data_IF_742721647630
#
_entry.id   IF_742721647630
#
_cell.length_a   1.000
_cell.length_b   1.000
_cell.length_c   1.000
_cell.angle_alpha   90.00
_cell.angle_beta   90.00
_cell.angle_gamma   90.00
#
_symmetry.space_group_name_H-M   'P 1'
#
loop_
_entity.id
_entity.type
_entity.pdbx_description
1 polymer ?
#
# COMPACT_ATOMS: atom_id res chain seq x y z
N UNK A 1 3.13 -87.21 53.32
CA UNK A 1 4.02 -87.25 54.90
C UNK A 1 3.72 -85.12 55.10
N UNK A 2 3.16 -85.26 55.87
CA UNK A 2 2.68 -84.11 56.63
C UNK A 2 3.94 -83.23 56.73
N UNK A 3 3.66 -81.80 56.76
CA UNK A 3 4.84 -81.08 57.83
C UNK A 3 4.98 -79.88 56.64
N UNK A 4 5.25 -78.80 56.83
CA UNK A 4 4.70 -77.83 57.74
C UNK A 4 5.66 -76.89 58.03
N UNK A 5 5.48 -75.20 57.65
CA UNK A 5 5.76 -73.68 58.34
C UNK A 5 5.47 -73.07 57.35
N UNK A 6 4.26 -71.94 58.07
CA UNK A 6 4.13 -70.71 57.85
C UNK A 6 4.34 -70.66 59.10
N UNK A 7 4.81 -69.20 59.91
CA UNK A 7 4.85 -67.82 59.39
C UNK A 7 6.10 -67.30 59.35
N UNK A 8 5.64 -65.83 58.70
CA UNK A 8 6.30 -64.44 59.50
C UNK A 8 6.74 -63.21 59.27
N UNK A 9 6.11 -62.14 59.26
CA UNK A 9 6.64 -60.68 59.01
C UNK A 9 6.40 -60.45 57.41
N UNK A 10 5.25 -58.62 57.58
CA UNK A 10 5.40 -57.80 57.36
C UNK A 10 6.01 -56.79 58.07
N UNK A 11 6.15 -55.57 57.51
CA UNK A 11 6.28 -54.81 56.59
C UNK A 11 7.26 -53.74 56.34
N UNK A 12 7.59 -52.58 55.54
CA UNK A 12 7.21 -51.54 55.82
C UNK A 12 6.97 -50.73 54.56
N UNK A 13 5.86 -49.92 54.13
CA UNK A 13 5.13 -49.00 53.17
C UNK A 13 6.55 -48.09 53.05
N UNK A 14 6.29 -47.96 51.47
CA UNK A 14 7.11 -46.24 50.72
C UNK A 14 6.20 -45.69 49.82
N UNK A 15 6.33 -44.59 50.99
CA UNK A 15 4.95 -43.56 50.41
C UNK A 15 5.99 -42.70 48.96
N UNK A 16 4.96 -43.38 47.83
CA UNK A 16 4.96 -42.28 46.76
C UNK A 16 4.47 -41.17 46.77
N UNK A 17 5.31 -40.17 47.04
CA UNK A 17 4.61 -38.55 46.98
C UNK A 17 4.11 -37.96 45.56
N UNK A 18 3.23 -37.47 45.47
CA UNK A 18 2.39 -36.88 44.15
C UNK A 18 3.50 -36.08 43.67
N UNK A 19 3.96 -36.36 42.26
CA UNK A 19 4.38 -35.53 41.63
C UNK A 19 3.77 -34.25 41.45
N UNK A 20 4.30 -33.27 41.48
CA UNK A 20 3.81 -31.81 40.74
C UNK A 20 2.88 -32.14 39.32
N UNK A 21 2.41 -31.38 39.55
CA UNK A 21 1.78 -31.13 37.69
C UNK A 21 2.42 -29.80 37.05
N UNK A 22 3.53 -30.17 36.73
CA UNK A 22 4.04 -28.86 35.14
C UNK A 22 3.25 -28.57 34.72
N UNK A 23 2.47 -27.32 35.11
CA UNK A 23 1.50 -26.84 34.08
C UNK A 23 2.37 -26.23 33.16
N UNK A 24 2.68 -25.92 31.81
CA UNK A 24 3.43 -24.74 31.32
C UNK A 24 2.91 -23.62 31.28
N UNK A 25 4.17 -22.60 31.34
CA UNK A 25 4.13 -21.52 31.55
C UNK A 25 3.02 -20.90 30.26
N UNK A 26 2.00 -20.07 30.56
CA UNK A 26 0.97 -19.24 29.84
C UNK A 26 1.55 -18.18 29.13
N UNK A 27 2.17 -18.33 27.79
CA UNK A 27 2.70 -17.67 26.51
C UNK A 27 1.87 -16.47 26.92
N UNK A 28 2.13 -15.31 27.11
CA UNK A 28 1.90 -14.08 27.07
C UNK A 28 1.64 -13.60 25.26
N UNK A 29 0.67 -13.82 25.04
CA UNK A 29 0.74 -13.31 23.46
C UNK A 29 0.76 -11.74 22.91
N UNK A 30 2.01 -11.81 22.73
CA UNK A 30 2.80 -10.39 22.48
C UNK A 30 1.65 -9.99 21.56
N UNK A 31 0.54 -8.84 21.92
CA UNK A 31 -0.05 -8.20 20.27
C UNK A 31 0.89 -8.32 19.60
N UNK A 32 1.40 -8.61 18.28
CA UNK A 32 2.15 -7.99 17.36
C UNK A 32 1.23 -7.64 16.51
N UNK A 33 1.56 -6.05 16.65
CA UNK A 33 0.52 -4.85 15.72
C UNK A 33 1.27 -5.11 14.50
N UNK A 34 0.36 -5.73 13.52
CA UNK A 34 0.62 -5.96 12.39
C UNK A 34 0.90 -4.53 11.62
N UNK A 35 2.14 -3.83 11.89
CA UNK A 35 2.77 -2.99 10.72
C UNK A 35 2.41 -3.41 8.98
N UNK A 36 1.10 -2.64 8.90
CA UNK A 36 0.94 -2.49 7.35
C UNK A 36 2.19 -2.42 6.43
N UNK A 37 2.66 -3.23 5.61
CA UNK A 37 3.79 -3.12 4.93
C UNK A 37 3.70 -1.54 3.99
N UNK A 38 4.43 -0.54 4.12
CA UNK A 38 4.01 0.68 3.54
C UNK A 38 4.36 -0.21 1.83
N UNK A 39 3.92 1.01 1.22
CA UNK A 39 4.31 0.57 -0.54
C UNK A 39 5.83 0.47 -0.26
N UNK A 40 6.17 -0.15 -1.73
CA UNK A 40 7.75 -0.16 -1.46
C UNK A 40 8.29 0.76 -2.88
N UNK A 41 8.40 1.82 -2.50
CA UNK A 41 8.71 3.05 -4.20
C UNK A 41 10.17 2.31 -4.69
N UNK A 42 9.57 2.03 -5.89
CA UNK A 42 11.00 1.91 -6.75
C UNK A 42 11.87 3.17 -7.10
N UNK A 43 11.91 4.20 -5.89
CA UNK A 43 12.92 5.41 -6.50
C UNK A 43 14.08 5.16 -5.21
N UNK A 44 15.64 5.08 -5.65
CA UNK A 44 16.35 4.84 -5.02
C UNK A 44 16.94 6.04 -4.89
N UNK A 45 16.28 6.74 -4.38
CA UNK A 45 17.19 8.27 -3.38
C UNK A 45 17.62 8.40 -2.05
N UNK A 46 18.68 8.85 -1.85
CA UNK A 46 19.56 8.51 -0.65
C UNK A 46 18.13 8.96 0.67
N UNK A 47 17.92 8.18 1.56
CA UNK A 47 16.50 8.77 2.23
C UNK A 47 17.44 9.90 3.30
N UNK A 48 17.25 11.03 2.65
CA UNK A 48 17.48 12.52 3.30
C UNK A 48 17.23 12.14 4.81
N UNK A 49 18.22 12.71 5.95
CA UNK A 49 17.48 12.36 7.13
C UNK A 49 16.61 12.96 7.68
N UNK A 50 15.67 12.81 8.53
CA UNK A 50 14.43 13.01 9.01
C UNK A 50 14.82 14.20 9.85
N UNK A 51 13.75 14.77 10.20
CA UNK A 51 14.09 16.46 10.91
C UNK A 51 14.10 15.73 12.47
N UNK A 52 13.66 14.88 13.07
CA UNK A 52 13.85 14.22 14.62
C UNK A 52 14.84 13.43 13.93
N UNK A 53 15.91 12.84 13.17
CA UNK A 53 16.90 12.05 13.49
C UNK A 53 18.10 12.73 13.69
N UNK A 54 17.89 14.20 12.71
CA UNK A 54 19.10 15.43 13.09
C UNK A 54 18.68 16.52 14.19
N UNK A 55 17.91 16.34 14.82
CA UNK A 55 17.16 16.54 16.13
C UNK A 55 18.18 16.16 16.56
N UNK A 56 18.16 14.67 17.08
CA UNK A 56 18.59 13.53 18.34
C UNK A 56 20.13 13.49 17.71
N UNK A 57 20.22 13.39 16.64
CA UNK A 57 21.75 13.69 16.62
C UNK A 57 22.51 14.82 17.50
N UNK A 58 22.02 16.24 17.06
CA UNK A 58 22.33 17.21 17.54
C UNK A 58 22.63 17.23 19.33
N UNK A 59 21.33 16.77 19.78
CA UNK A 59 21.11 16.17 21.53
C UNK A 59 21.97 15.59 21.98
N UNK A 60 22.77 14.36 20.94
CA UNK A 60 23.34 13.36 21.81
C UNK A 60 25.09 14.26 21.41
N UNK A 61 25.34 14.39 20.23
CA UNK A 61 26.23 15.26 21.08
C UNK A 61 26.54 16.09 21.60
N UNK A 62 25.60 17.05 21.91
CA UNK A 62 25.45 18.18 23.13
C UNK A 62 25.79 17.74 24.37
N UNK A 63 24.89 16.16 24.75
CA UNK A 63 24.71 15.37 25.91
C UNK A 63 26.19 14.55 25.96
N UNK A 64 26.98 14.05 25.24
CA UNK A 64 28.11 13.09 25.29
C UNK A 64 27.76 11.84 25.08
N UNK A 65 26.26 11.24 24.70
CA UNK A 65 26.00 10.29 24.77
C UNK A 65 24.59 9.99 23.97
N UNK A 66 23.98 8.73 24.32
CA UNK A 66 22.59 8.57 23.67
C UNK A 66 21.09 9.64 24.23
N UNK A 67 20.06 9.97 23.78
CA UNK A 67 19.11 10.60 24.12
C UNK A 67 18.43 9.66 24.76
N UNK A 68 18.34 9.23 25.86
CA UNK A 68 17.75 7.90 26.28
C UNK A 68 16.72 8.55 27.70
N UNK A 69 17.58 9.47 28.12
CA UNK A 69 16.94 9.88 29.21
C UNK A 69 16.88 11.37 29.61
N UNK A 70 15.72 11.51 29.05
CA UNK A 70 15.07 12.87 28.77
C UNK A 70 13.62 12.99 29.35
N UNK A 71 13.84 14.65 30.22
CA UNK A 71 12.14 14.95 31.34
C UNK A 71 11.70 15.07 29.85
N UNK A 72 10.10 14.66 30.80
CA UNK A 72 9.35 14.77 29.41
C UNK A 72 8.89 16.38 29.18
N UNK A 73 9.21 17.65 30.06
CA UNK A 73 8.91 18.77 30.08
C UNK A 73 10.32 19.40 29.54
N UNK A 74 11.65 18.77 29.56
CA UNK A 74 13.08 19.32 29.08
C UNK A 74 12.44 20.12 27.65
N UNK A 75 13.67 21.10 27.67
CA UNK A 75 13.79 22.01 26.26
C UNK A 75 13.90 20.65 24.98
N UNK A 76 14.90 19.90 25.41
CA UNK A 76 15.09 18.72 24.31
C UNK A 76 14.26 17.99 24.10
N UNK A 77 13.14 17.43 25.31
CA UNK A 77 12.19 16.80 24.80
C UNK A 77 11.08 17.19 23.79
N UNK A 78 10.84 18.71 24.04
CA UNK A 78 10.04 19.63 23.45
C UNK A 78 10.11 19.61 21.80
N UNK A 79 11.82 19.73 21.67
CA UNK A 79 12.69 19.86 20.41
C UNK A 79 12.94 18.32 19.74
N UNK A 80 12.10 17.89 20.27
CA UNK A 80 12.08 16.43 19.77
C UNK A 80 10.49 16.08 19.05
N UNK A 81 9.90 16.58 20.06
CA UNK A 81 8.35 17.01 19.14
C UNK A 81 8.13 17.62 18.47
N UNK A 82 8.67 18.67 18.87
CA UNK A 82 8.07 19.51 17.22
C UNK A 82 9.01 19.02 16.07
N UNK A 83 10.14 18.39 16.27
CA UNK A 83 10.31 17.93 14.95
C UNK A 83 9.39 16.72 14.71
N UNK A 84 9.82 15.72 15.54
CA UNK A 84 8.56 14.38 15.25
C UNK A 84 6.68 15.10 14.68
N UNK A 85 6.39 16.22 14.98
CA UNK A 85 5.24 16.84 14.48
C UNK A 85 5.04 17.55 13.20
N UNK A 86 6.81 17.88 12.98
CA UNK A 86 6.70 17.93 11.70
C UNK A 86 7.36 17.14 10.55
N UNK A 87 7.87 15.90 11.32
CA UNK A 87 7.99 14.91 10.22
C UNK A 87 6.72 14.34 9.57
N UNK A 88 5.81 13.82 10.75
CA UNK A 88 4.24 13.50 10.58
C UNK A 88 3.82 14.58 9.70
N UNK A 89 3.83 15.92 9.80
CA UNK A 89 3.07 16.74 8.57
C UNK A 89 3.50 16.64 7.59
N UNK A 90 4.65 16.28 7.35
CA UNK A 90 5.77 16.17 5.73
C UNK A 90 5.14 15.08 5.44
N UNK A 91 4.82 13.95 6.22
CA UNK A 91 4.61 12.83 5.70
C UNK A 91 2.72 12.82 5.00
N UNK A 92 1.98 13.11 6.10
CA UNK A 92 0.63 13.38 5.64
C UNK A 92 0.44 14.04 3.97
N UNK A 93 1.38 15.26 4.20
CA UNK A 93 1.44 16.08 2.50
C UNK A 93 1.69 14.90 1.72
N UNK A 94 2.99 14.24 1.74
CA UNK A 94 3.46 12.93 0.82
C UNK A 94 2.11 12.31 0.37
N UNK A 95 2.13 11.56 1.95
CA UNK A 95 0.53 10.27 1.18
C UNK A 95 -0.50 11.29 0.31
N UNK A 96 -0.97 12.42 1.01
CA UNK A 96 -1.98 13.44 0.26
C UNK A 96 -1.49 13.36 -1.27
N UNK A 97 -0.61 13.85 -1.35
CA UNK A 97 0.19 13.97 -3.06
C UNK A 97 -0.59 12.65 -3.56
N UNK A 98 0.40 11.38 -3.11
CA UNK A 98 0.65 10.05 -3.81
C UNK A 98 -1.08 9.32 -4.00
N UNK A 99 -1.76 9.73 -3.10
CA UNK A 99 -3.21 9.40 -3.36
C UNK A 99 -3.93 10.35 -4.84
N UNK A 100 -3.33 11.31 -5.18
CA UNK A 100 -4.02 12.24 -6.30
C UNK A 100 -3.08 11.53 -7.30
N UNK A 101 -1.44 11.38 -7.10
CA UNK A 101 -0.41 10.95 -8.24
C UNK A 101 -0.65 9.37 -8.78
N UNK A 102 -1.30 8.60 -8.03
CA UNK A 102 -1.46 7.15 -8.50
C UNK A 102 -2.27 7.26 -9.50
N UNK A 103 -3.70 7.44 -9.37
CA UNK A 103 -4.42 7.17 -10.75
C UNK A 103 -3.73 7.29 -11.82
N UNK A 104 -3.53 8.22 -11.50
CA UNK A 104 -2.36 8.98 -12.94
C UNK A 104 -1.57 8.39 -13.28
N UNK A 105 -0.15 7.80 -12.44
CA UNK A 105 0.38 6.35 -12.90
C UNK A 105 0.02 5.14 -13.07
N UNK A 106 -0.77 4.62 -12.52
CA UNK A 106 -1.63 3.09 -12.68
C UNK A 106 -2.04 3.69 -14.34
N UNK A 107 -2.92 4.51 -14.87
CA UNK A 107 -3.05 4.98 -15.93
C UNK A 107 -2.13 4.49 -17.40
N UNK A 108 -0.91 5.49 -16.93
CA UNK A 108 0.11 5.50 -17.44
C UNK A 108 0.74 4.02 -17.75
N UNK A 109 0.92 3.58 -16.89
CA UNK A 109 1.39 1.73 -16.96
C UNK A 109 0.39 1.16 -17.78
N UNK A 110 -0.80 1.33 -17.33
CA UNK A 110 -1.71 0.04 -18.36
C UNK A 110 -1.32 0.64 -19.51
N UNK A 111 -1.49 1.78 -19.81
CA UNK A 111 -1.29 1.97 -21.63
C UNK A 111 0.29 1.68 -21.62
N UNK A 112 1.34 1.69 -20.81
CA UNK A 112 2.55 1.43 -21.61
C UNK A 112 2.49 0.04 -21.86
N UNK A 113 2.19 -0.23 -20.70
CA UNK A 113 2.16 -2.24 -20.76
C UNK A 113 1.77 -2.69 -22.14
N UNK A 114 0.32 -2.34 -22.12
CA UNK A 114 -0.46 -2.66 -23.79
C UNK A 114 0.02 -2.48 -25.20
N UNK A 115 0.76 -1.30 -24.91
CA UNK A 115 1.67 -0.53 -26.05
C UNK A 115 3.09 -1.55 -26.02
N UNK A 116 3.32 -2.60 -25.16
CA UNK A 116 4.71 -3.30 -24.88
C UNK A 116 3.96 -4.57 -25.66
N UNK A 117 2.87 -5.07 -25.27
CA UNK A 117 2.35 -5.85 -25.51
C UNK A 117 1.64 -5.99 -27.36
N UNK A 118 1.90 -4.19 -28.16
CA UNK A 118 1.62 -4.51 -29.48
C UNK A 118 2.52 -4.21 -29.80
N UNK A 119 4.04 -4.30 -29.69
CA UNK A 119 5.56 -3.73 -29.95
C UNK A 119 5.68 -2.49 -30.32
N UNK A 120 5.32 -1.65 -29.40
CA UNK A 120 5.82 -0.16 -29.07
C UNK A 120 5.04 0.41 -30.57
N UNK A 121 4.60 0.54 -31.45
CA UNK A 121 3.92 0.84 -32.42
C UNK A 121 2.98 2.09 -32.10
N UNK A 122 2.71 3.20 -32.86
CA UNK A 122 1.52 4.00 -32.70
C UNK A 122 -0.19 3.60 -33.03
N UNK A 123 -0.62 3.74 -32.21
CA UNK A 123 -2.19 3.24 -32.09
C UNK A 123 -3.04 4.79 -32.75
N UNK A 124 -3.82 3.46 -33.07
CA UNK A 124 -4.73 3.95 -33.89
C UNK A 124 -6.01 4.56 -32.67
N UNK A 125 -7.01 5.54 -33.37
CA UNK A 125 -8.29 5.78 -32.12
C UNK A 125 -9.15 4.63 -31.62
N UNK A 126 -9.20 3.92 -32.54
CA UNK A 126 -10.14 2.62 -32.12
C UNK A 126 -9.33 1.62 -31.13
N UNK A 127 -8.35 1.50 -31.58
CA UNK A 127 -7.13 0.45 -30.56
C UNK A 127 -7.65 1.37 -29.39
N UNK A 128 -7.46 2.13 -29.43
CA UNK A 128 -7.21 3.48 -27.79
C UNK A 128 -8.75 3.51 -27.15
N UNK A 129 -9.62 3.70 -27.88
CA UNK A 129 -10.87 3.64 -27.05
C UNK A 129 -11.44 2.35 -26.46
N UNK A 130 -11.11 0.81 -27.22
CA UNK A 130 -11.03 -0.43 -26.84
C UNK A 130 -10.16 -0.33 -25.49
N UNK A 131 -8.56 -0.43 -25.56
CA UNK A 131 -7.99 -0.29 -24.16
C UNK A 131 -8.54 0.95 -23.23
N UNK A 132 -9.38 1.70 -23.58
CA UNK A 132 -9.91 2.79 -22.65
C UNK A 132 -11.34 2.09 -21.67
N UNK A 133 -11.71 1.24 -22.58
CA UNK A 133 -12.57 0.40 -22.40
C UNK A 133 -12.20 -0.86 -21.35
N UNK A 134 -11.45 -1.21 -21.82
CA UNK A 134 -10.79 -2.61 -21.03
C UNK A 134 -10.20 -2.03 -19.67
N UNK A 135 -9.83 -0.42 -19.66
CA UNK A 135 -9.40 0.16 -18.48
C UNK A 135 -10.92 0.61 -17.35
N UNK A 136 -11.58 0.88 -17.98
CA UNK A 136 -13.16 1.58 -17.25
C UNK A 136 -13.93 0.43 -16.45
N UNK A 137 -13.47 -1.01 -17.41
CA UNK A 137 -14.32 -1.89 -16.83
C UNK A 137 -13.75 -3.28 -16.28
N UNK A 138 -12.19 -2.70 -15.98
CA UNK A 138 -11.40 -3.96 -15.40
C UNK A 138 -11.70 -4.09 -13.79
N UNK A 139 -12.69 -3.00 -12.98
CA UNK A 139 -12.92 -3.56 -11.72
C UNK A 139 -14.59 -4.25 -11.74
N UNK A 140 -15.65 -4.21 -12.80
CA UNK A 140 -16.69 -4.87 -12.92
C UNK A 140 -16.67 -6.43 -12.58
N UNK A 141 -15.60 -7.24 -12.93
CA UNK A 141 -15.47 -8.56 -12.79
C UNK A 141 -15.59 -8.46 -10.93
N UNK A 142 -14.72 -8.13 -10.34
CA UNK A 142 -14.41 -8.08 -8.72
C UNK A 142 -15.85 -7.55 -8.51
N UNK A 143 -15.98 -6.38 -8.41
CA UNK A 143 -17.46 -5.73 -8.13
C UNK A 143 -18.47 -6.88 -8.29
N UNK A 144 -18.94 -7.16 -9.53
CA UNK A 144 -19.67 -8.73 -9.18
C UNK A 144 -19.99 -9.58 -8.91
N UNK A 145 -18.12 -10.32 -8.53
CA UNK A 145 -17.85 -11.00 -7.57
C UNK A 145 -18.26 -10.66 -6.13
N UNK A 146 -18.16 -9.53 -5.73
CA UNK A 146 -18.46 -9.18 -4.15
C UNK A 146 -20.01 -8.80 -4.05
N UNK A 147 -20.84 -8.71 -5.35
CA UNK A 147 -22.24 -8.04 -5.13
C UNK A 147 -22.92 -10.24 -4.97
N UNK A 148 -21.93 -10.79 -5.85
CA UNK A 148 -22.87 -12.41 -5.97
C UNK A 148 -22.46 -13.05 -4.37
N UNK A 149 -20.99 -12.69 -4.04
CA UNK A 149 -21.26 -13.68 -2.63
C UNK A 149 -21.89 -12.61 -1.41
N UNK A 150 -22.43 -11.42 -1.92
CA UNK A 150 -23.38 -10.98 -0.56
C UNK A 150 -24.75 -11.35 -0.19
N UNK A 151 -24.71 -11.95 0.51
CA UNK A 151 -26.92 -12.36 0.58
C UNK A 151 -27.45 -11.25 0.28
N UNK A 152 -28.84 -12.00 -0.04
CA UNK A 152 -29.72 -10.53 -0.29
C UNK A 152 -30.32 -10.24 0.69
N UNK A 153 -30.31 -8.74 0.63
CA UNK A 153 -31.19 -8.49 1.67
C UNK A 153 -29.76 -7.37 2.92
N UNK A 154 -28.45 -8.13 2.95
CA UNK A 154 -27.46 -7.08 3.30
C UNK A 154 -26.75 -6.03 2.54
N UNK A 155 -26.78 -4.62 3.20
CA UNK A 155 -26.05 -3.78 2.54
C UNK A 155 -24.62 -3.93 2.08
N UNK A 156 -24.38 -3.27 0.85
CA UNK A 156 -22.98 -3.23 0.55
C UNK A 156 -21.73 -3.35 1.29
N UNK A 157 -20.57 -4.07 1.26
CA UNK A 157 -19.65 -4.24 2.28
C UNK A 157 -18.99 -2.41 1.76
N UNK A 158 -17.76 -1.98 2.49
CA UNK A 158 -17.07 -0.59 2.23
C UNK A 158 -16.49 -1.10 1.11
N UNK A 159 -16.16 -1.74 0.15
CA UNK A 159 -14.95 -2.32 -1.01
C UNK A 159 -15.69 -2.63 -2.18
N UNK A 160 -17.46 -2.78 -1.71
CA UNK A 160 -17.74 -2.79 -3.06
C UNK A 160 -18.64 -1.49 -3.34
N UNK A 161 -18.83 -0.91 -2.12
CA UNK A 161 -19.66 0.44 -2.28
C UNK A 161 -18.03 1.42 -2.94
N UNK A 162 -17.06 1.82 -2.39
CA UNK A 162 -15.85 2.39 -3.17
C UNK A 162 -15.25 1.82 -4.60
N UNK A 163 -15.28 0.54 -5.45
CA UNK A 163 -15.33 -0.14 -6.20
C UNK A 163 -16.61 0.53 -7.36
N UNK A 164 -17.67 0.37 -6.89
CA UNK A 164 -18.87 0.98 -7.44
C UNK A 164 -18.53 2.35 -7.47
N UNK A 165 -18.27 3.43 -6.85
CA UNK A 165 -18.15 4.60 -7.06
C UNK A 165 -16.51 4.80 -7.92
N UNK A 166 -15.72 4.31 -7.75
CA UNK A 166 -14.25 3.78 -8.58
C UNK A 166 -14.77 3.81 -10.28
N UNK A 167 -16.06 3.00 -10.36
CA UNK A 167 -16.26 2.63 -11.91
C UNK A 167 -17.17 3.52 -12.36
N UNK A 168 -18.02 4.16 -11.33
CA UNK A 168 -19.08 5.46 -11.83
C UNK A 168 -18.11 6.58 -12.05
N UNK A 169 -16.98 7.06 -11.31
CA UNK A 169 -16.19 8.01 -11.70
C UNK A 169 -15.35 8.09 -12.97
N UNK A 170 -15.12 6.39 -13.54
CA UNK A 170 -14.36 6.60 -14.76
C UNK A 170 -15.25 5.92 -15.81
N UNK A 171 -16.35 6.00 -15.82
CA UNK A 171 -17.79 5.98 -16.40
C UNK A 171 -17.74 7.15 -16.89
N UNK A 172 -17.90 7.98 -16.35
CA UNK A 172 -18.22 9.74 -15.84
C UNK A 172 -17.08 10.37 -16.91
N UNK A 173 -16.11 9.96 -16.48
CA UNK A 173 -14.33 10.51 -17.39
C UNK A 173 -14.92 9.94 -18.77
N UNK A 174 -14.83 8.77 -18.87
CA UNK A 174 -14.86 8.46 -20.32
C UNK A 174 -15.75 8.91 -20.90
N UNK A 175 -17.05 9.47 -20.50
CA UNK A 175 -18.19 10.22 -21.69
C UNK A 175 -17.69 11.93 -21.84
N UNK A 176 -17.25 12.21 -20.71
CA UNK A 176 -17.06 13.65 -20.64
C UNK A 176 -15.40 14.02 -21.64
N UNK A 177 -15.14 12.75 -21.80
CA UNK A 177 -13.19 12.57 -22.49
C UNK A 177 -12.44 12.16 -21.21
N UNK A 178 -11.70 11.50 -21.91
CA UNK A 178 -10.28 10.36 -21.12
C UNK A 178 -9.17 10.97 -21.10
N UNK A 179 -8.49 11.37 -20.07
CA UNK A 179 -6.81 11.84 -19.78
C UNK A 179 -5.96 11.00 -20.16
N UNK A 180 -5.14 10.59 -21.21
CA UNK A 180 -4.15 9.78 -21.43
C UNK A 180 -3.01 10.14 -21.90
N UNK A 181 -1.74 9.75 -21.77
CA UNK A 181 -0.68 9.65 -22.07
C UNK A 181 -0.69 9.49 -24.51
N UNK A 182 -0.21 11.23 -25.14
CA UNK A 182 -0.34 10.42 -26.21
C UNK A 182 0.15 9.63 -26.70
N UNK A 183 -0.31 8.45 -27.13
CA UNK A 183 0.08 6.99 -27.72
C UNK A 183 0.01 6.94 -29.48
N UNK A 184 -0.15 7.96 -30.03
CA UNK A 184 -0.43 7.95 -31.51
C UNK A 184 0.49 8.77 -32.19
N UNK A 185 1.62 9.15 -31.24
CA UNK A 185 2.81 10.07 -32.04
C UNK A 185 3.99 9.14 -31.96
N UNK A 186 4.57 8.42 -32.64
CA UNK A 186 6.03 7.76 -32.45
C UNK A 186 6.92 8.11 -31.50
N UNK A 187 7.54 9.86 -31.36
CA UNK A 187 7.90 10.25 -30.36
C UNK A 187 7.37 10.02 -28.79
N UNK A 188 5.96 10.36 -28.84
CA UNK A 188 5.66 10.31 -27.47
C UNK A 188 5.16 8.68 -26.80
N UNK A 189 5.45 8.05 -27.95
CA UNK A 189 5.84 6.08 -27.76
C UNK A 189 7.02 5.77 -26.91
N UNK A 190 7.91 6.45 -27.85
CA UNK A 190 9.30 6.25 -27.20
C UNK A 190 9.76 6.46 -25.81
N UNK A 191 8.94 8.02 -25.73
CA UNK A 191 8.96 8.52 -24.57
C UNK A 191 8.34 7.61 -23.38
N UNK A 192 7.61 6.97 -23.79
CA UNK A 192 6.49 6.14 -22.65
C UNK A 192 6.84 4.63 -22.83
N UNK A 193 7.96 4.08 -23.22
CA UNK A 193 8.17 3.07 -23.61
C UNK A 193 9.85 3.27 -22.32
N UNK A 194 10.22 4.30 -22.12
CA UNK A 194 11.54 5.00 -21.23
C UNK A 194 10.75 4.78 -19.95
N UNK A 195 9.67 5.02 -19.52
CA UNK A 195 8.69 5.42 -18.64
C UNK A 195 8.91 4.19 -17.44
N UNK A 196 9.99 4.87 -16.29
CA UNK A 196 10.25 3.81 -15.14
C UNK A 196 8.96 3.51 -14.11
N UNK A 197 8.31 4.85 -14.51
CA UNK A 197 7.42 4.87 -13.12
C UNK A 197 7.91 6.62 -12.42
N UNK A 198 8.58 7.58 -12.90
CA UNK A 198 8.88 8.44 -12.62
C UNK A 198 8.14 9.50 -12.98
N UNK A 199 7.74 9.87 -11.79
CA UNK A 199 6.52 11.13 -11.50
C UNK A 199 6.93 12.70 -12.43
N UNK A 200 8.33 13.08 -12.44
CA UNK A 200 8.83 14.02 -13.23
C UNK A 200 8.95 13.95 -14.83
N UNK A 201 8.87 12.22 -14.82
CA UNK A 201 8.67 12.43 -16.44
C UNK A 201 7.50 12.42 -17.16
N UNK A 202 6.44 11.70 -16.41
CA UNK A 202 5.20 12.03 -16.72
C UNK A 202 5.01 14.11 -17.05
N UNK A 203 5.25 14.24 -16.42
CA UNK A 203 5.09 16.11 -16.79
C UNK A 203 5.83 15.99 -18.30
N UNK A 204 6.47 15.70 -18.76
CA UNK A 204 7.60 16.03 -20.30
C UNK A 204 6.94 15.45 -21.14
N UNK A 205 5.75 13.96 -20.87
CA UNK A 205 4.66 13.89 -22.02
C UNK A 205 3.81 14.82 -22.39
N UNK A 206 3.50 13.95 -23.61
CA UNK A 206 2.37 14.89 -24.02
C UNK A 206 0.79 13.97 -23.81
N UNK A 207 0.23 14.52 -23.46
CA UNK A 207 -1.12 14.61 -23.42
C UNK A 207 -2.08 14.43 -24.20
N UNK A 208 -3.59 13.67 -24.56
CA UNK A 208 -4.60 13.92 -25.34
C UNK A 208 -5.83 13.49 -24.41
N UNK A 209 -6.99 14.00 -24.95
CA UNK A 209 -8.30 13.60 -24.29
C UNK A 209 -9.01 12.95 -25.03
N UNK A 210 -9.80 11.96 -24.75
CA UNK A 210 -10.54 10.55 -26.02
C UNK A 210 -11.56 10.70 -25.52
N UNK A 211 -12.81 11.17 -26.40
CA UNK A 211 -14.18 10.93 -25.77
C UNK A 211 -14.54 9.76 -26.00
N UNK A 212 -16.00 9.46 -25.81
CA UNK A 212 -16.50 8.40 -25.94
C UNK A 212 -17.06 8.10 -27.62
N UNK A 213 -17.24 9.48 -28.29
CA UNK A 213 -17.55 9.71 -29.35
C UNK A 213 -16.28 9.45 -30.05
N UNK A 214 -15.14 9.12 -29.47
CA UNK A 214 -14.00 9.06 -30.72
C UNK A 214 -13.39 10.33 -31.01
N UNK A 215 -13.76 11.57 -30.41
CA UNK A 215 -12.70 12.77 -30.77
C UNK A 215 -11.70 12.83 -30.07
N UNK A 216 -10.70 13.13 -30.51
CA UNK A 216 -9.07 13.18 -29.82
C UNK A 216 -8.47 14.59 -29.51
N UNK A 217 -8.13 15.00 -28.71
CA UNK A 217 -8.20 16.98 -28.47
C UNK A 217 -6.53 16.72 -27.41
N UNK A 218 -5.51 17.74 -27.76
CA UNK A 218 -4.74 17.82 -27.21
C UNK A 218 -5.20 18.34 -25.76
N UNK A 219 -4.36 17.80 -24.56
CA UNK A 219 -4.67 18.16 -23.19
C UNK A 219 -3.27 18.42 -22.43
N UNK A 220 -3.77 19.25 -21.43
CA UNK A 220 -2.58 19.02 -20.35
C UNK A 220 -2.08 18.19 -19.37
N UNK A 221 -1.12 17.68 -18.44
CA UNK A 221 -0.66 16.78 -17.74
C UNK A 221 -1.87 17.48 -16.32
N UNK A 222 -2.60 16.33 -16.18
CA UNK A 222 -3.81 16.28 -15.25
C UNK A 222 -3.14 16.85 -13.87
N UNK A 223 -2.17 17.17 -13.58
CA UNK A 223 -1.38 17.96 -12.42
C UNK A 223 -2.23 18.43 -10.98
N UNK A 224 -3.33 18.58 -11.30
CA UNK A 224 -4.41 19.09 -9.79
C UNK A 224 -4.85 17.51 -9.46
N UNK A 225 -5.03 16.01 -10.07
CA UNK A 225 -5.17 15.10 -9.76
C UNK A 225 -6.48 14.84 -10.82
N UNK A 226 -6.55 13.42 -10.99
CA UNK A 226 -7.73 13.21 -11.61
C UNK A 226 -9.13 12.82 -10.92
N UNK A 227 -10.23 13.34 -11.28
CA UNK A 227 -11.44 13.36 -10.39
C UNK A 227 -11.89 12.18 -10.11
#
# INVERSE_FOLDING_TARGET
MDGGAIPELLPPQSTVTLGKKNVPPTEKRRKISAQTPLPVHPDNRPTMPSSVSKTRKHIAKKRGGEVNALHVKSRDSQRLHKAGVRDQRLEKLAAARYKKEQPIADRVAFFQDSLNEKGNTPLDVGTIQMLIHTFVHQYDEEYDSLKKARRPGRPGSVREDLLKMKISALEAEYQTGFVLPDVMKEESVKLLEDWEGSWSKLSALSWIKVSSSGQVRQSDFPSKGIN
#
